data_IF_097535333556
#
_entry.id   IF_097535333556
#
_cell.length_a   1.000
_cell.length_b   1.000
_cell.length_c   1.000
_cell.angle_alpha   90.00
_cell.angle_beta   90.00
_cell.angle_gamma   90.00
#
_symmetry.space_group_name_H-M   'P 1'
#
loop_
_entity.id
_entity.type
_entity.pdbx_description
1 polymer ?
#
# COMPACT_ATOMS: atom_id res chain seq x y z
N UNK A 1 -35.17 -8.75 11.80
CA UNK A 1 -34.11 -8.55 10.52
C UNK A 1 -32.88 -8.75 11.56
N UNK A 2 -32.47 -9.60 11.71
CA UNK A 2 -30.67 -10.22 12.27
C UNK A 2 -29.88 -9.76 11.24
N UNK A 3 -29.28 -7.95 10.85
CA UNK A 3 -28.27 -7.60 10.39
C UNK A 3 -26.74 -8.47 10.95
N UNK A 4 -26.41 -9.64 10.42
CA UNK A 4 -25.65 -10.21 10.78
C UNK A 4 -24.21 -9.10 9.86
N UNK A 5 -23.57 -8.55 10.75
CA UNK A 5 -22.46 -7.40 10.34
C UNK A 5 -21.18 -8.55 10.33
N UNK A 6 -21.28 -8.73 8.69
CA UNK A 6 -19.90 -9.25 7.97
C UNK A 6 -18.69 -8.85 8.36
N UNK A 7 -18.41 -8.17 10.03
CA UNK A 7 -16.95 -7.59 10.03
C UNK A 7 -16.29 -8.25 8.89
N UNK A 8 -15.33 -7.48 8.44
CA UNK A 8 -14.04 -7.78 7.81
C UNK A 8 -14.23 -8.40 6.53
N UNK A 9 -15.38 -7.83 6.21
CA UNK A 9 -15.44 -8.06 3.88
C UNK A 9 -14.96 -6.25 3.30
N UNK A 10 -13.79 -6.46 3.26
CA UNK A 10 -13.59 -5.36 2.41
C UNK A 10 -14.35 -5.05 0.87
N UNK A 11 -14.72 -3.79 0.71
CA UNK A 11 -15.50 -3.72 -0.26
C UNK A 11 -14.28 -3.93 -1.93
N UNK A 12 -14.57 -4.43 -2.82
CA UNK A 12 -13.92 -4.99 -4.06
C UNK A 12 -13.42 -3.92 -4.70
N UNK A 13 -14.34 -2.33 -4.71
CA UNK A 13 -13.89 -1.44 -5.50
C UNK A 13 -12.23 -0.89 -4.48
N UNK A 14 -12.53 -0.68 -2.73
CA UNK A 14 -11.42 -0.92 -2.20
C UNK A 14 -10.41 -1.41 -2.37
N UNK A 15 -10.44 -2.95 -2.48
CA UNK A 15 -9.50 -3.74 -2.58
C UNK A 15 -8.78 -3.71 -3.83
N UNK A 16 -9.49 -3.40 -4.86
CA UNK A 16 -9.05 -3.26 -5.85
C UNK A 16 -8.66 -1.83 -6.33
N UNK A 17 -8.73 -1.11 -6.06
CA UNK A 17 -7.80 0.34 -5.36
C UNK A 17 -6.30 0.45 -4.99
N UNK A 18 -6.48 -0.23 -3.74
CA UNK A 18 -5.31 -0.97 -3.00
C UNK A 18 -4.43 -2.06 -3.76
N UNK A 19 -4.81 -2.51 -4.64
CA UNK A 19 -3.82 -3.22 -5.12
C UNK A 19 -3.15 -2.48 -6.37
N UNK A 20 -4.28 -1.91 -7.06
CA UNK A 20 -3.39 -1.13 -8.09
C UNK A 20 -2.81 0.12 -7.74
N UNK A 21 -3.06 1.12 -6.37
CA UNK A 21 -2.20 1.97 -6.43
C UNK A 21 -0.75 1.20 -6.31
N UNK A 22 -0.74 0.05 -5.21
CA UNK A 22 0.55 -0.07 -4.51
C UNK A 22 1.62 -0.96 -5.54
N UNK A 23 0.59 -1.74 -6.89
CA UNK A 23 1.72 -2.48 -7.80
C UNK A 23 1.65 -1.38 -8.51
N UNK A 24 0.82 0.05 -9.11
CA UNK A 24 1.60 0.69 -9.84
C UNK A 24 3.16 1.83 -9.57
N UNK A 25 2.45 1.57 -7.88
CA UNK A 25 3.58 2.44 -7.10
C UNK A 25 4.77 1.72 -7.45
N UNK A 26 5.21 0.35 -7.02
CA UNK A 26 6.55 -0.62 -7.41
C UNK A 26 6.55 -0.54 -8.38
N UNK A 27 5.61 -0.72 -9.62
CA UNK A 27 5.93 -0.89 -10.99
C UNK A 27 7.17 0.22 -11.23
N UNK A 28 6.65 1.39 -11.10
CA UNK A 28 7.16 2.70 -11.63
C UNK A 28 8.68 3.16 -10.68
N UNK A 29 8.48 2.48 -9.60
CA UNK A 29 9.73 2.42 -8.26
C UNK A 29 10.91 1.16 -9.12
N UNK A 30 10.24 0.47 -9.57
CA UNK A 30 11.14 -0.71 -9.97
C UNK A 30 11.46 -0.18 -11.50
N UNK A 31 11.22 0.82 -12.30
CA UNK A 31 11.37 1.57 -13.56
C UNK A 31 12.22 2.11 -13.64
N UNK A 32 12.55 3.31 -12.20
CA UNK A 32 13.05 4.20 -12.24
C UNK A 32 14.38 3.62 -11.53
N UNK A 33 14.60 2.57 -10.64
CA UNK A 33 15.88 1.87 -10.34
C UNK A 33 16.96 1.36 -11.54
N UNK A 34 15.91 0.66 -12.31
CA UNK A 34 16.90 0.31 -13.72
C UNK A 34 17.31 1.26 -14.45
N UNK A 35 16.16 2.35 -14.67
CA UNK A 35 16.76 3.40 -15.32
C UNK A 35 17.78 4.24 -14.90
N UNK A 36 17.90 4.61 -13.89
CA UNK A 36 19.06 5.65 -13.51
C UNK A 36 20.34 5.10 -12.64
N UNK A 37 19.78 3.80 -11.83
CA UNK A 37 20.86 3.20 -11.19
C UNK A 37 21.77 2.44 -12.05
N UNK A 38 20.78 1.37 -12.94
CA UNK A 38 21.47 0.30 -13.76
C UNK A 38 21.31 0.70 -15.54
N UNK A 39 21.40 2.15 -15.78
CA UNK A 39 21.58 3.02 -17.02
C UNK A 39 20.77 2.25 -18.08
N UNK A 40 19.83 1.70 -17.68
CA UNK A 40 18.93 0.55 -18.80
C UNK A 40 17.93 1.66 -19.48
N UNK A 41 18.03 1.46 -20.62
CA UNK A 41 17.12 2.92 -21.28
C UNK A 41 16.54 3.83 -20.70
N UNK A 42 17.74 4.69 -20.02
CA UNK A 42 17.81 6.14 -19.01
C UNK A 42 17.69 6.91 -19.81
N UNK A 43 16.82 7.20 -20.80
CA UNK A 43 16.32 8.18 -21.33
C UNK A 43 14.81 8.07 -21.66
N UNK A 44 14.06 6.57 -21.16
CA UNK A 44 12.30 6.37 -21.06
C UNK A 44 12.51 6.42 -19.52
N UNK A 45 13.45 5.50 -18.71
CA UNK A 45 13.03 4.93 -17.62
C UNK A 45 14.18 5.26 -16.22
N UNK A 46 15.09 6.18 -16.98
CA UNK A 46 15.40 7.49 -15.78
C UNK A 46 14.72 9.11 -15.62
N UNK A 47 14.31 9.24 -16.32
CA UNK A 47 13.30 10.86 -16.19
C UNK A 47 13.08 10.93 -15.28
N UNK A 48 12.44 11.87 -14.70
CA UNK A 48 12.10 12.82 -13.54
C UNK A 48 10.62 12.65 -13.58
N UNK A 49 10.13 12.48 -14.62
CA UNK A 49 8.60 11.98 -15.08
C UNK A 49 8.34 11.04 -14.31
N UNK A 50 9.24 9.32 -14.45
CA UNK A 50 8.72 8.66 -14.22
C UNK A 50 8.70 8.55 -12.52
N UNK A 51 9.78 9.34 -11.85
CA UNK A 51 9.61 9.73 -10.33
C UNK A 51 8.64 10.34 -9.90
N UNK A 52 7.75 11.56 -10.77
CA UNK A 52 6.86 12.10 -10.67
C UNK A 52 5.74 11.35 -10.31
N UNK A 53 5.38 10.11 -11.51
CA UNK A 53 4.06 9.08 -11.62
C UNK A 53 4.69 8.38 -10.15
N UNK A 54 6.05 8.10 -9.59
CA UNK A 54 5.85 7.05 -8.64
C UNK A 54 5.65 7.80 -7.32
N UNK A 55 5.67 9.32 -7.22
CA UNK A 55 5.47 9.99 -5.98
C UNK A 55 3.89 10.31 -6.04
N UNK A 56 2.78 10.32 -7.49
CA UNK A 56 1.50 10.05 -7.05
C UNK A 56 0.95 8.84 -6.60
N UNK A 57 1.83 7.92 -7.09
CA UNK A 57 1.32 6.69 -6.84
C UNK A 57 1.29 6.32 -5.36
N UNK A 58 2.31 6.76 -4.98
CA UNK A 58 2.83 6.69 -3.66
C UNK A 58 1.84 7.53 -2.48
N UNK A 59 1.56 8.63 -2.91
CA UNK A 59 0.33 9.38 -1.74
C UNK A 59 -0.78 8.41 -2.50
N UNK A 60 -1.42 8.13 -3.17
CA UNK A 60 -2.59 7.53 -3.64
C UNK A 60 -2.59 6.37 -2.81
N UNK A 61 -0.74 5.50 -2.99
CA UNK A 61 -1.08 4.30 -2.08
C UNK A 61 -1.25 4.18 -0.39
N UNK A 62 -0.92 5.35 0.03
CA UNK A 62 -0.88 5.62 1.49
C UNK A 62 -2.12 6.13 2.16
N UNK A 63 -3.07 6.77 0.83
CA UNK A 63 -4.20 7.49 1.31
C UNK A 63 -5.00 5.95 0.96
N UNK A 64 -4.97 5.31 0.37
CA UNK A 64 -5.99 3.75 0.05
C UNK A 64 -5.49 2.83 1.64
N UNK A 65 -4.20 2.98 1.72
CA UNK A 65 -3.75 2.45 3.42
C UNK A 65 -4.46 2.98 4.56
N UNK A 66 -4.32 4.49 4.53
CA UNK A 66 -5.08 4.94 5.78
C UNK A 66 -6.51 4.80 5.55
N UNK A 67 -7.23 4.21 4.50
CA UNK A 67 -8.58 4.58 4.84
C UNK A 67 -8.82 2.99 5.20
N UNK A 68 -8.00 1.50 4.80
CA UNK A 68 -8.44 0.38 5.09
C UNK A 68 -7.78 0.40 6.60
N UNK A 69 -6.52 1.09 7.09
CA UNK A 69 -5.91 0.51 8.33
C UNK A 69 -7.05 0.36 9.09
N UNK A 70 -8.02 1.86 9.44
CA UNK A 70 -8.86 2.01 10.96
C UNK A 70 -9.92 0.78 10.76
N UNK A 71 -10.53 -0.02 9.75
CA UNK A 71 -11.17 -1.30 9.61
C UNK A 71 -10.69 -1.85 9.63
N UNK A 72 -8.99 -2.29 9.78
CA UNK A 72 -8.19 -3.51 10.07
C UNK A 72 -7.87 -3.56 11.26
N UNK A 73 -7.44 -2.30 12.15
CA UNK A 73 -6.84 -2.51 13.23
C UNK A 73 -8.27 -2.39 14.03
N UNK A 74 -9.77 -1.79 13.50
CA UNK A 74 -11.26 -2.19 15.02
C UNK A 74 -11.31 -3.70 14.77
N UNK A 75 -11.20 -4.16 13.29
CA UNK A 75 -11.46 -5.85 13.80
C UNK A 75 -10.60 -6.57 14.46
N UNK A 76 -8.94 -5.98 14.08
CA UNK A 76 -8.15 -7.08 15.05
C UNK A 76 -8.33 -6.80 16.15
N UNK A 77 -8.82 -5.51 16.62
CA UNK A 77 -8.94 -5.11 17.96
C UNK A 77 -9.97 -6.15 18.63
N UNK A 78 -11.27 -5.94 18.02
CA UNK A 78 -12.44 -7.19 18.41
C UNK A 78 -12.02 -8.49 18.45
N UNK A 79 -10.87 -9.25 17.63
CA UNK A 79 -10.73 -10.24 17.42
C UNK A 79 -10.09 -11.34 18.70
N UNK A 80 -9.18 -10.07 19.30
CA UNK A 80 -7.98 -10.66 21.12
C UNK A 80 -7.51 -10.90 20.59
N UNK A 81 -7.34 -12.09 19.21
CA UNK A 81 -6.23 -12.63 18.72
C UNK A 81 -4.86 -12.39 18.36
N UNK A 82 -3.90 -12.48 18.74
CA UNK A 82 -2.79 -11.74 17.74
C UNK A 82 -2.59 -10.03 18.24
N UNK A 83 -2.81 -9.74 19.04
CA UNK A 83 -2.31 -8.02 19.02
C UNK A 83 -0.97 -8.00 19.03
N UNK A 84 -0.15 -9.03 19.54
CA UNK A 84 1.13 -8.16 19.44
C UNK A 84 2.41 -8.61 18.22
N UNK A 85 1.35 -9.43 17.48
CA UNK A 85 1.89 -9.75 15.97
C UNK A 85 1.65 -8.21 15.10
N UNK A 86 0.18 -7.98 15.35
CA UNK A 86 -0.24 -7.00 14.27
C UNK A 86 0.72 -5.47 14.65
N UNK A 87 1.02 -5.11 16.08
CA UNK A 87 1.61 -4.55 16.28
C UNK A 87 3.24 -4.53 16.29
N UNK A 88 3.99 -5.14 16.31
CA UNK A 88 5.40 -5.62 16.12
C UNK A 88 5.38 -5.80 14.77
N UNK A 89 4.46 -5.79 13.60
CA UNK A 89 4.60 -5.56 12.50
C UNK A 89 4.59 -3.97 12.16
N UNK A 90 3.78 -3.39 12.53
CA UNK A 90 3.83 -1.93 12.59
C UNK A 90 4.70 -1.15 13.15
N UNK A 91 5.19 -1.77 14.04
CA UNK A 91 6.42 -1.11 14.42
C UNK A 91 8.02 -1.28 13.74
N UNK A 92 7.67 -2.32 13.25
CA UNK A 92 8.63 -2.92 12.06
C UNK A 92 8.59 -2.31 10.77
N UNK A 93 7.67 -1.88 10.38
CA UNK A 93 7.15 -0.86 9.49
C UNK A 93 7.68 0.71 9.33
N UNK A 94 7.47 0.81 10.63
CA UNK A 94 7.48 1.95 11.34
C UNK A 94 9.38 2.21 11.10
N UNK A 95 10.34 1.23 11.60
CA UNK A 95 11.57 1.76 11.45
C UNK A 95 12.37 1.39 10.36
N UNK A 96 11.49 0.57 9.30
CA UNK A 96 11.70 0.09 7.71
C UNK A 96 11.55 1.40 7.07
N UNK A 97 10.93 2.19 6.91
CA UNK A 97 10.30 3.40 6.85
C UNK A 97 11.44 4.67 6.80
#
# INVERSE_FOLDING_TARGET
MRASHRLGKMPLWQRIFVLLTIFSCSLTGIAYLLGHEFSIYKALLGQHSVLAWHGIFAVLATMALGSVLPVHIKAGFHSKRKRMSGFSQLGLLLILC
#
